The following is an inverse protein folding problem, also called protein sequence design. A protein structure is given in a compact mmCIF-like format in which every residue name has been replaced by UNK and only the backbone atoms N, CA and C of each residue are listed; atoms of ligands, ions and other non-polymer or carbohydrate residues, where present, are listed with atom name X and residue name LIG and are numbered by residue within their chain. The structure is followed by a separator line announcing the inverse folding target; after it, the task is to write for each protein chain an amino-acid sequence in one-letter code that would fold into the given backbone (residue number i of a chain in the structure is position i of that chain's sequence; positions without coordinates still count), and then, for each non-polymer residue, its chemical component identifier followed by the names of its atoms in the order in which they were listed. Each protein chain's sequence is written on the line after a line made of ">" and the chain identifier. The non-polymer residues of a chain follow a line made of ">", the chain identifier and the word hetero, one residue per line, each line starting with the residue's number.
data_IF_847270092399
#
_entry.id   IF_847270092399
#
_cell.length_a   1.000
_cell.length_b   1.000
_cell.length_c   1.000
_cell.angle_alpha   90.00
_cell.angle_beta   90.00
_cell.angle_gamma   90.00
#
_symmetry.space_group_name_H-M   'P 1'
#
loop_
_entity.id
_entity.type
_entity.pdbx_description
1 polymer ?
#
# COMPACT_ATOMS: atom_id res chain seq x y z
N UNK A 1 16.39 10.40 2.66
CA UNK A 1 15.61 9.05 3.05
C UNK A 1 15.69 8.36 2.00
N UNK A 2 15.23 6.98 2.28
CA UNK A 2 14.91 5.77 1.76
C UNK A 2 13.45 5.85 0.95
N UNK A 3 13.10 5.74 0.15
CA UNK A 3 11.92 6.21 -0.84
C UNK A 3 11.38 4.79 -1.39
N UNK A 4 10.04 4.33 -0.45
CA UNK A 4 9.34 3.14 -0.42
C UNK A 4 8.14 3.33 -1.63
N UNK A 5 8.07 2.36 -2.76
CA UNK A 5 6.80 2.02 -3.29
C UNK A 5 6.02 0.96 -2.66
N UNK A 6 5.10 1.72 -2.55
CA UNK A 6 4.12 0.33 -1.99
C UNK A 6 2.79 0.10 -3.64
N UNK A 7 2.81 -1.31 -4.09
CA UNK A 7 1.95 -1.36 -5.25
C UNK A 7 0.94 -2.25 -4.86
N UNK A 8 -0.26 -2.71 -5.21
CA UNK A 8 -1.08 -3.18 -5.58
C UNK A 8 -2.12 -3.08 -6.90
N UNK A 9 -3.14 -3.69 -6.93
CA UNK A 9 -3.71 -3.63 -8.38
C UNK A 9 -4.63 -2.07 -8.72
N UNK A 10 -5.33 -1.88 -7.56
CA UNK A 10 -5.96 -0.27 -7.97
C UNK A 10 -5.82 0.41 -7.26
N UNK A 11 -4.54 0.60 -6.48
CA UNK A 11 -3.79 1.58 -5.10
C UNK A 11 -5.17 2.30 -4.55
N UNK A 12 -6.34 1.38 -3.88
CA UNK A 12 -7.30 1.55 -3.31
C UNK A 12 -7.24 1.18 -1.75
N UNK A 13 -6.76 0.25 -1.45
CA UNK A 13 -6.77 -0.34 -0.36
C UNK A 13 -5.41 -0.43 0.57
N UNK A 14 -4.62 -1.54 -0.02
CA UNK A 14 -3.69 -2.11 0.60
C UNK A 14 -2.50 -1.66 0.73
N UNK A 15 -2.02 -1.10 -0.69
CA UNK A 15 -1.22 0.29 -0.48
C UNK A 15 -1.22 1.39 -0.02
N UNK A 16 -2.21 2.07 -0.12
CA UNK A 16 -2.85 2.88 0.39
C UNK A 16 -2.52 3.22 2.00
N UNK A 17 -3.40 2.01 2.83
CA UNK A 17 -2.92 1.94 4.37
C UNK A 17 -0.97 1.47 4.38
N UNK A 18 -0.13 0.55 3.81
CA UNK A 18 0.83 0.83 4.02
C UNK A 18 1.95 2.20 3.82
N UNK A 19 1.13 2.60 2.84
CA UNK A 19 1.86 4.06 2.47
C UNK A 19 1.99 5.12 3.71
N UNK A 20 0.06 4.71 4.30
CA UNK A 20 0.49 5.53 5.06
C UNK A 20 0.29 5.25 6.61
N UNK A 21 0.97 3.68 6.96
CA UNK A 21 1.60 3.12 8.57
C UNK A 21 3.08 3.77 8.08
N UNK A 22 3.49 3.06 7.22
CA UNK A 22 5.38 3.75 6.85
C UNK A 22 5.42 5.40 6.74
N UNK A 23 4.97 6.07 6.93
CA UNK A 23 4.64 7.68 7.05
C UNK A 23 4.85 7.59 8.34
N UNK A 24 4.05 6.94 9.66
CA UNK A 24 4.08 7.29 10.60
C UNK A 24 4.99 6.71 11.92
N UNK A 25 5.16 5.44 10.99
CA UNK A 25 6.27 4.80 11.96
C UNK A 25 7.27 4.74 11.25
N UNK A 26 7.40 5.25 10.56
CA UNK A 26 8.97 5.15 9.75
C UNK A 26 9.84 6.69 10.11
N UNK A 27 8.82 7.12 11.11
CA UNK A 27 9.84 8.37 12.13
C UNK A 27 10.87 9.82 11.49
N UNK A 28 10.36 9.62 9.69
CA UNK A 28 11.10 10.81 8.88
C UNK A 28 12.23 10.07 8.25
N UNK A 29 12.08 8.73 8.41
CA UNK A 29 13.35 8.23 7.52
C UNK A 29 13.15 7.41 6.12
N UNK A 30 11.93 7.72 5.59
CA UNK A 30 11.23 7.16 4.79
C UNK A 30 10.39 8.51 4.14
N UNK A 31 10.39 7.85 2.56
CA UNK A 31 9.92 8.73 1.81
C UNK A 31 8.84 7.51 1.21
N UNK A 32 7.34 7.53 1.72
CA UNK A 32 6.32 6.14 1.31
C UNK A 32 5.07 6.70 0.54
N UNK A 33 5.52 5.90 -0.90
CA UNK A 33 4.45 6.39 -2.38
C UNK A 33 3.65 4.80 -2.01
N UNK A 34 2.59 5.07 -2.36
CA UNK A 34 1.82 4.21 -3.08
C UNK A 34 1.25 4.18 -4.67
N UNK A 35 1.02 3.20 -5.25
CA UNK A 35 0.19 3.12 -6.59
C UNK A 35 -0.22 1.92 -6.79
N UNK A 36 -0.56 1.81 -8.34
CA UNK A 36 -1.80 0.34 -9.14
C UNK A 36 -1.49 0.28 -10.38
N UNK A 37 -1.60 -0.98 -10.77
CA UNK A 37 -1.55 -1.43 -12.18
C UNK A 37 -3.06 -0.75 -12.29
N UNK A 38 -4.26 -0.75 -12.09
CA UNK A 38 -5.05 0.18 -12.82
C UNK A 38 -5.85 0.57 -11.40
N UNK A 39 -5.83 1.86 -11.82
CA UNK A 39 -5.80 3.06 -10.26
C UNK A 39 -7.82 3.21 -10.61
N UNK A 40 -8.07 2.67 -9.27
CA UNK A 40 -9.58 2.88 -8.74
C UNK A 40 -9.78 3.61 -7.98
N UNK A 41 -10.98 3.77 -7.00
CA UNK A 41 -11.00 4.30 -6.10
C UNK A 41 -11.22 3.94 -4.53
N UNK A 42 -10.81 4.85 -3.95
CA UNK A 42 -10.50 4.79 -2.13
C UNK A 42 -11.70 3.71 -2.05
N UNK A 43 -11.19 2.51 -1.35
CA UNK A 43 -12.36 1.33 -0.33
C UNK A 43 -12.47 2.10 0.73
N UNK A 44 -14.12 2.67 0.79
CA UNK A 44 -14.55 3.16 1.66
C UNK A 44 -14.21 2.69 3.26
N UNK A 45 -14.75 1.33 3.49
CA UNK A 45 -13.99 0.47 4.47
C UNK A 45 -12.99 0.72 5.09
N UNK A 46 -11.82 0.82 4.25
CA UNK A 46 -10.74 0.99 4.57
C UNK A 46 -10.58 2.39 5.10
N UNK A 47 -11.02 3.19 4.41
CA UNK A 47 -10.80 4.97 5.23
C UNK A 47 -11.64 4.94 6.61
N UNK A 48 -12.59 4.32 6.64
CA UNK A 48 -12.92 4.05 8.16
C UNK A 48 -12.16 3.76 8.92
N UNK A 49 -11.41 1.94 8.54
CA UNK A 49 -10.63 1.64 9.25
C UNK A 49 -9.31 2.30 9.34
N UNK A 50 -8.87 3.06 9.03
CA UNK A 50 -7.67 3.92 9.10
C UNK A 50 -8.13 5.22 10.14
N UNK A 51 -9.23 5.27 9.79
CA UNK A 51 -9.33 6.71 10.75
C UNK A 51 -9.86 6.29 12.13
N UNK A 52 -9.96 5.05 12.31
CA UNK A 52 -10.11 4.75 13.49
C UNK A 52 -8.44 4.89 14.50
N UNK A 53 -7.15 4.76 13.68
CA UNK A 53 -6.20 4.58 13.78
C UNK A 53 -5.09 5.86 13.72
N UNK A 54 -6.33 6.76 13.75
CA UNK A 54 -5.89 8.25 13.98
C UNK A 54 -5.70 9.05 12.56
N UNK A 55 -5.79 8.28 11.51
CA UNK A 55 -4.82 8.44 9.99
C UNK A 55 -6.20 8.38 8.94
N UNK A 56 -6.29 9.83 8.41
CA UNK A 56 -6.88 10.30 7.20
C UNK A 56 -6.93 9.83 5.71
N UNK A 57 -7.08 8.95 5.36
CA UNK A 57 -6.71 8.96 3.96
C UNK A 57 -7.45 9.56 2.88
N UNK A 58 -8.65 9.82 3.63
CA UNK A 58 -9.95 9.97 2.32
C UNK A 58 -9.54 10.44 1.00
N UNK A 59 -8.50 11.78 1.57
CA UNK A 59 -8.28 12.50 0.16
C UNK A 59 -6.97 12.39 -0.73
N UNK A 60 -6.62 11.19 -0.25
CA UNK A 60 -5.49 10.65 -0.88
C UNK A 60 -6.17 10.30 -2.14
N UNK A 61 -5.27 10.82 -3.25
CA UNK A 61 -5.29 10.52 -4.79
C UNK A 61 -5.26 8.85 -5.24
N UNK A 62 -5.72 8.02 -5.85
CA UNK A 62 -5.20 6.69 -6.46
C UNK A 62 -4.36 6.86 -7.87
N UNK A 63 -2.79 6.32 -7.81
CA UNK A 63 -2.01 6.82 -8.72
C UNK A 63 -1.88 5.55 -9.80
N UNK A 64 -1.37 5.82 -10.82
CA UNK A 64 -0.91 4.67 -11.83
C UNK A 64 0.51 4.40 -11.62
N UNK A 65 1.01 3.07 -11.63
CA UNK A 65 2.54 3.01 -11.20
C UNK A 65 3.14 3.22 -12.79
N UNK A 66 2.58 3.40 -13.83
CA UNK A 66 2.86 3.44 -15.50
C UNK A 66 3.37 4.66 -14.97
N UNK A 67 2.53 5.99 -14.58
CA UNK A 67 2.78 7.10 -14.66
C UNK A 67 3.76 7.43 -14.11
N UNK A 68 4.42 6.82 -12.72
CA UNK A 68 5.78 7.33 -12.08
C UNK A 68 6.52 6.60 -12.83
N UNK A 69 6.55 4.85 -13.32
CA UNK A 69 7.35 5.06 -14.32
C UNK A 69 8.05 5.81 -15.65
N UNK A 70 6.94 5.86 -16.13
CA UNK A 70 7.06 7.18 -17.41
C UNK A 70 7.61 8.87 -17.06
N UNK A 71 7.76 8.68 -15.63
CA UNK A 71 8.40 9.83 -14.78
C UNK A 71 9.53 10.01 -14.70
N UNK A 72 10.04 8.47 -14.77
CA UNK A 72 11.40 8.23 -14.41
C UNK A 72 11.89 8.27 -13.17
N UNK A 73 10.72 7.73 -12.05
CA UNK A 73 11.21 8.10 -10.26
C UNK A 73 11.81 7.00 -10.27
N UNK A 74 12.61 6.99 -9.20
CA UNK A 74 13.52 6.05 -8.80
C UNK A 74 12.84 5.93 -7.16
N UNK A 75 12.95 4.57 -6.97
CA UNK A 75 12.76 4.00 -5.46
C UNK A 75 13.44 2.74 -5.24
N UNK A 76 14.53 2.83 -4.13
CA UNK A 76 15.25 1.91 -3.50
C UNK A 76 14.57 0.39 -2.90
N UNK A 77 13.43 0.69 -2.25
CA UNK A 77 12.40 -0.62 -2.10
C UNK A 77 11.21 -0.38 -3.36
N UNK A 78 10.75 -1.61 -4.02
CA UNK A 78 9.33 -1.52 -3.92
C UNK A 78 8.79 -3.12 -3.23
N UNK A 79 7.55 -2.32 -2.72
CA UNK A 79 7.38 -3.93 -1.72
C UNK A 79 5.49 -3.42 -2.90
N UNK A 80 5.38 -5.15 -3.27
CA UNK A 80 4.13 -5.81 -4.03
C UNK A 80 3.11 -6.10 -3.05
N UNK A 81 1.94 -5.74 -2.58
CA UNK A 81 1.15 -6.03 -1.67
C UNK A 81 0.15 -6.72 -2.20
N UNK A 82 -0.30 -7.39 -3.40
CA UNK A 82 -1.10 -7.85 -4.31
C UNK A 82 -0.67 -9.46 -4.45
N UNK A 83 -1.51 -10.28 -5.17
CA UNK A 83 -1.08 -11.43 -5.86
C UNK A 83 0.10 -11.08 -6.40
N UNK A 84 0.68 -12.41 -6.32
CA UNK A 84 2.34 -12.84 -7.38
C UNK A 84 2.14 -12.41 -8.82
N UNK A 85 0.76 -12.79 -9.47
CA UNK A 85 0.14 -12.67 -10.77
C UNK A 85 0.61 -11.11 -11.39
N UNK A 86 -0.31 -10.05 -10.26
CA UNK A 86 -0.04 -8.46 -10.17
C UNK A 86 0.95 -8.44 -10.61
N UNK A 87 1.93 -9.06 -9.19
CA UNK A 87 3.04 -8.13 -8.80
C UNK A 87 4.06 -8.57 -10.39
N UNK A 88 3.70 -9.56 -11.21
CA UNK A 88 4.53 -9.64 -12.24
C UNK A 88 4.28 -8.49 -13.59
N UNK A 89 3.42 -7.87 -13.21
CA UNK A 89 3.08 -6.83 -14.01
C UNK A 89 3.35 -5.73 -13.79
N UNK A 90 4.08 -5.44 -12.42
CA UNK A 90 4.86 -3.97 -12.00
C UNK A 90 6.07 -4.31 -13.71
N UNK A 91 6.30 -2.56 -13.77
CA UNK A 91 7.08 -2.44 -14.48
C UNK A 91 8.33 -2.33 -13.93
N UNK A 92 9.50 -2.42 -14.36
CA UNK A 92 11.13 -2.15 -13.87
C UNK A 92 11.34 -1.26 -13.55
N UNK A 93 11.51 -0.23 -12.64
CA UNK A 93 12.02 0.88 -12.27
C UNK A 93 13.68 1.16 -12.62
N UNK A 94 13.92 2.29 -12.75
CA UNK A 94 15.85 2.74 -13.32
C UNK A 94 16.17 2.15 -11.60
N UNK A 95 17.45 2.35 -11.78
CA UNK A 95 18.55 2.01 -10.85
C UNK A 95 18.07 0.55 -10.07
N UNK A 96 18.64 0.25 -9.00
CA UNK A 96 18.89 -0.72 -8.14
C UNK A 96 17.68 -0.49 -7.17
N UNK A 97 16.74 -1.50 -7.22
CA UNK A 97 15.81 -1.43 -6.05
C UNK A 97 15.41 -2.87 -5.78
N UNK A 98 15.61 -2.83 -4.10
CA UNK A 98 15.19 -3.94 -3.30
C UNK A 98 13.84 -4.12 -3.45
N UNK A 99 13.60 -5.47 -3.67
CA UNK A 99 11.71 -6.16 -4.41
C UNK A 99 11.70 -7.04 -3.03
N UNK A 100 10.41 -6.21 -2.60
CA UNK A 100 9.67 -7.44 -1.48
C UNK A 100 8.10 -7.32 -2.00
N UNK A 101 8.02 -8.83 -1.57
CA UNK A 101 6.26 -9.14 -2.05
C UNK A 101 5.72 -9.54 -1.02
N UNK A 102 4.49 -8.63 -0.49
CA UNK A 102 3.84 -9.00 0.72
C UNK A 102 2.26 -9.26 0.60
N UNK A 103 1.86 -10.58 0.24
CA UNK A 103 0.56 -11.38 0.09
C UNK A 103 -0.54 -10.89 1.04
N UNK A 104 -1.43 -9.88 0.83
CA UNK A 104 -2.75 -9.46 1.65
C UNK A 104 -3.67 -10.03 0.87
N UNK A 105 -4.68 -10.12 2.02
CA UNK A 105 -5.99 -10.23 1.61
C UNK A 105 -6.35 -9.14 0.61
N UNK A 106 -7.18 -9.16 -0.33
CA UNK A 106 -7.83 -7.53 -0.62
C UNK A 106 -8.99 -7.50 0.04
N UNK A 107 -8.72 -6.40 0.54
CA UNK A 107 -10.42 -6.03 1.25
C UNK A 107 -11.66 -5.58 -0.05
N UNK A 108 -11.50 -5.53 -1.21
CA UNK A 108 -12.55 -5.18 -2.13
C UNK A 108 -12.80 -6.56 -2.51
N UNK A 109 -12.52 -7.72 -1.75
CA UNK A 109 -13.21 -8.63 -2.22
C UNK A 109 -13.88 -9.03 -1.43
N UNK A 110 -14.29 -8.36 0.03
CA UNK A 110 -14.81 -9.35 1.35
C UNK A 110 -16.27 -8.58 0.56
N UNK A 111 -16.95 -9.55 1.32
CA UNK A 111 -18.70 -9.56 0.89
C UNK A 111 -18.92 -9.98 2.42
N UNK A 112 -20.98 -9.32 2.98
CA UNK A 112 -21.36 -10.12 3.75
C UNK A 112 -21.73 -8.33 4.40
N UNK A 113 -21.99 -8.24 5.36
CA UNK A 113 -22.32 -6.77 6.36
C UNK A 113 -21.46 -6.21 6.17
N UNK A 114 -22.08 -4.86 6.92
CA UNK A 114 -20.70 -3.97 6.94
C UNK A 114 -19.49 -4.27 8.05
N UNK A 115 -20.66 -4.91 8.89
CA UNK A 115 -19.79 -4.88 10.63
C UNK A 115 -18.69 -6.13 9.83
N UNK A 116 -19.35 -7.06 9.38
CA UNK A 116 -18.13 -8.46 8.78
C UNK A 116 -17.90 -8.06 8.12
N UNK A 117 -17.38 -7.45 6.80
CA UNK A 117 -16.63 -6.59 5.78
C UNK A 117 -15.71 -5.90 7.05
N UNK A 118 -15.95 -4.66 7.62
CA UNK A 118 -15.26 -4.07 9.20
C UNK A 118 -14.21 -4.84 9.52
N UNK A 119 -14.59 -6.10 10.41
CA UNK A 119 -14.42 -7.09 11.05
C UNK A 119 -12.49 -7.31 9.97
N UNK A 120 -12.80 -7.79 9.52
CA UNK A 120 -11.99 -8.43 7.99
C UNK A 120 -10.97 -7.27 7.70
N UNK A 121 -11.64 -6.05 7.11
CA UNK A 121 -10.42 -4.99 6.81
C UNK A 121 -9.29 -4.68 8.30
N UNK A 122 -9.81 -4.44 9.52
CA UNK A 122 -9.33 -4.15 10.34
C UNK A 122 -8.53 -5.68 10.42
N UNK A 123 -8.92 -7.16 10.04
CA UNK A 123 -7.74 -7.51 10.49
C UNK A 123 -6.37 -7.63 9.77
N UNK A 124 -6.68 -7.24 8.37
CA UNK A 124 -5.82 -7.01 6.79
C UNK A 124 -4.88 -5.37 7.22
N UNK A 125 -5.65 -4.25 7.60
CA UNK A 125 -4.98 -3.53 8.15
C UNK A 125 -3.69 -3.91 9.72
N UNK A 126 -4.10 -4.56 10.37
CA UNK A 126 -3.53 -4.78 11.62
C UNK A 126 -2.11 -5.95 11.08
N UNK A 127 -2.48 -6.84 9.98
CA UNK A 127 -1.67 -7.45 9.65
C UNK A 127 -0.36 -6.57 8.64
N UNK A 128 -1.06 -5.35 8.27
CA UNK A 128 0.06 -4.84 7.15
C UNK A 128 0.83 -3.62 7.92
N UNK A 129 0.02 -3.09 9.29
CA UNK A 129 0.80 -1.87 9.87
C UNK A 129 2.11 -2.99 10.76
N UNK A 130 1.61 -4.04 11.40
CA UNK A 130 2.59 -5.00 12.09
C UNK A 130 4.13 -5.36 10.61
N UNK A 131 3.70 -5.53 9.25
CA UNK A 131 4.71 -5.61 8.26
C UNK A 131 5.19 -4.58 8.53
N UNK A 132 4.52 -3.23 7.91
CA UNK A 132 5.17 -1.83 7.98
C UNK A 132 6.02 -1.51 9.39
N UNK A 133 5.61 -2.16 10.37
CA UNK A 133 6.53 -1.62 11.66
C UNK A 133 8.12 -2.50 11.51
N UNK A 134 8.12 -3.69 11.69
CA UNK A 134 9.33 -4.79 10.87
C UNK A 134 10.25 -4.12 10.20
N UNK A 135 9.26 -3.35 8.96
CA UNK A 135 10.01 -3.01 7.70
C UNK A 135 11.17 -1.97 8.29
N UNK A 136 10.61 -0.97 9.02
CA UNK A 136 10.78 -0.05 9.51
C UNK A 136 11.95 -0.06 10.00
N UNK A 137 12.27 -1.15 11.39
CA UNK A 137 12.96 -1.27 12.00
C UNK A 137 14.48 -1.91 11.64
N UNK A 138 14.35 -2.59 10.34
CA UNK A 138 15.03 -3.34 9.60
C UNK A 138 15.74 -2.59 8.56
N UNK A 139 14.96 -1.58 8.13
CA UNK A 139 15.47 -0.63 7.17
C UNK A 139 15.90 0.75 7.54
#
# INVERSE_FOLDING_TARGET
>A
MTKVLFLCVHNSARSQMAEAFLKKHGEGRFEAESAGLEPGKLNPFVVRAMAEKGIDISKNPTKSVFDLFAAKRVFQVVVTVCSAEAAERCPVFPGLSKKLHWPFADPSSFTGTDEMIMAEVRQVRDQIEEAVREFAVGH
#
